data_IF_629430412541
#
_entry.id   IF_629430412541
#
_cell.length_a   1.000
_cell.length_b   1.000
_cell.length_c   1.000
_cell.angle_alpha   90.00
_cell.angle_beta   90.00
_cell.angle_gamma   90.00
#
_symmetry.space_group_name_H-M   'P 1'
#
loop_
_entity.id
_entity.type
_entity.pdbx_description
1 polymer ?
#
# COMPACT_ATOMS: atom_id res chain seq x y z
N UNK A 1 52.65 -16.32 -4.17
CA UNK A 1 51.39 -17.11 -3.67
C UNK A 1 50.68 -16.12 -2.56
N UNK A 2 49.88 -15.57 -3.23
CA UNK A 2 49.07 -14.85 -2.62
C UNK A 2 47.49 -14.88 -1.99
N UNK A 3 47.52 -14.97 -0.66
CA UNK A 3 46.75 -15.82 -0.11
C UNK A 3 45.53 -14.71 -0.18
N UNK A 4 44.40 -14.97 -0.53
CA UNK A 4 43.21 -14.38 -1.10
C UNK A 4 41.97 -14.00 0.10
N UNK A 5 41.95 -12.85 0.96
CA UNK A 5 40.93 -13.11 2.42
C UNK A 5 39.33 -13.35 1.93
N UNK A 6 38.74 -14.39 2.65
CA UNK A 6 37.29 -14.73 2.09
C UNK A 6 36.67 -13.71 2.46
N UNK A 7 35.90 -13.27 1.26
CA UNK A 7 34.72 -12.17 1.37
C UNK A 7 33.79 -12.41 2.31
N UNK A 8 33.07 -11.62 2.63
CA UNK A 8 31.60 -11.79 4.26
C UNK A 8 30.62 -12.50 3.08
N UNK A 9 30.59 -13.62 3.90
CA UNK A 9 29.23 -14.87 3.55
C UNK A 9 27.99 -14.40 3.90
N UNK A 10 27.63 -13.98 2.97
CA UNK A 10 25.63 -13.29 2.84
C UNK A 10 25.12 -14.52 3.13
N UNK A 11 24.88 -14.41 4.40
CA UNK A 11 23.73 -15.06 4.91
C UNK A 11 22.16 -14.51 4.35
N UNK A 12 21.60 -15.73 3.54
CA UNK A 12 19.72 -15.48 3.10
C UNK A 12 19.40 -14.90 4.64
N UNK A 13 18.82 -13.74 4.79
CA UNK A 13 18.23 -12.76 5.89
C UNK A 13 16.79 -13.55 4.96
N UNK A 14 16.31 -14.46 5.56
CA UNK A 14 14.83 -14.70 4.66
C UNK A 14 14.09 -13.53 5.35
N UNK A 15 13.89 -12.29 4.05
CA UNK A 15 12.75 -10.99 4.27
C UNK A 15 11.13 -11.52 4.63
N UNK A 16 10.82 -11.52 5.63
CA UNK A 16 8.99 -11.19 5.54
C UNK A 16 8.33 -10.51 4.43
N UNK A 17 9.06 -9.69 4.00
CA UNK A 17 8.72 -8.81 2.87
C UNK A 17 8.50 -9.43 1.20
N UNK A 18 8.93 -10.49 0.99
CA UNK A 18 9.26 -10.95 -0.08
C UNK A 18 8.12 -11.35 -1.06
N UNK A 19 7.58 -12.26 0.02
CA UNK A 19 5.72 -13.00 -0.55
C UNK A 19 5.14 -11.89 -0.96
N UNK A 20 4.67 -10.56 0.11
CA UNK A 20 3.84 -9.42 0.08
C UNK A 20 4.34 -8.57 -0.98
N UNK A 21 5.86 -8.02 -1.32
CA UNK A 21 5.84 -7.39 -2.32
C UNK A 21 5.92 -8.87 -3.93
N UNK A 22 6.13 -9.59 -4.04
CA UNK A 22 5.92 -10.21 -5.43
C UNK A 22 4.20 -10.59 -5.35
N UNK A 23 3.20 -10.60 -4.48
CA UNK A 23 2.14 -10.67 -4.55
C UNK A 23 1.68 -9.06 -5.32
N UNK A 24 2.02 -7.83 -4.41
CA UNK A 24 1.89 -6.79 -4.69
C UNK A 24 2.37 -6.32 -6.27
N UNK A 25 3.34 -6.60 -6.92
CA UNK A 25 3.59 -6.62 -8.46
C UNK A 25 3.12 -7.45 -8.92
N UNK A 26 2.45 -8.49 -8.90
CA UNK A 26 1.56 -9.75 -9.86
C UNK A 26 0.47 -9.17 -9.83
N UNK A 27 -0.09 -8.17 -8.74
CA UNK A 27 -1.43 -8.01 -8.17
C UNK A 27 -1.68 -6.30 -8.94
N UNK A 28 -0.64 -5.86 -8.55
CA UNK A 28 -0.53 -4.64 -9.87
C UNK A 28 -0.36 -4.49 -11.13
N UNK A 29 -0.03 -5.76 -12.14
CA UNK A 29 -0.09 -6.08 -13.29
C UNK A 29 -1.82 -6.27 -13.76
N UNK A 30 -2.33 -6.70 -12.83
CA UNK A 30 -3.44 -7.72 -13.14
C UNK A 30 -4.64 -6.15 -12.97
N UNK A 31 -4.04 -5.72 -12.22
CA UNK A 31 -5.15 -4.58 -11.87
C UNK A 31 -5.23 -3.48 -13.04
N UNK A 32 -3.84 -2.87 -13.29
CA UNK A 32 -3.80 -2.28 -14.19
C UNK A 32 -4.25 -2.92 -15.93
N UNK A 33 -4.03 -3.89 -16.16
CA UNK A 33 -5.10 -4.52 -17.41
C UNK A 33 -6.09 -4.16 -17.29
N UNK A 34 -6.85 -3.89 -16.03
CA UNK A 34 -8.53 -4.19 -16.40
C UNK A 34 -8.72 -2.67 -16.18
N UNK A 35 -8.25 -1.45 -16.27
CA UNK A 35 -8.14 0.17 -15.97
C UNK A 35 -7.92 0.42 -17.46
N UNK A 36 -8.51 0.61 -18.18
CA UNK A 36 -8.71 1.04 -19.64
C UNK A 36 -7.22 2.57 -19.42
N UNK A 37 -6.33 2.30 -19.33
CA UNK A 37 -5.19 3.33 -19.43
C UNK A 37 -5.54 4.63 -18.24
N UNK A 38 -6.21 4.14 -17.32
CA UNK A 38 -6.55 5.14 -15.81
C UNK A 38 -5.39 4.55 -15.16
N UNK A 39 -5.39 5.99 -14.03
CA UNK A 39 -4.30 5.81 -12.68
C UNK A 39 -5.03 4.83 -12.43
N UNK A 40 -4.14 3.61 -11.18
CA UNK A 40 -4.11 2.65 -10.21
C UNK A 40 -3.55 3.26 -8.84
N UNK A 41 -4.52 3.11 -7.62
CA UNK A 41 -3.77 2.71 -6.94
C UNK A 41 -4.83 1.50 -5.81
N UNK A 42 -3.89 1.42 -5.39
CA UNK A 42 -3.95 -0.09 -3.89
C UNK A 42 -3.44 0.24 -3.22
N UNK A 43 -3.66 -0.95 -2.07
CA UNK A 43 -2.92 -1.13 -0.77
C UNK A 43 -2.80 -2.61 -1.06
N UNK A 44 -1.57 -3.13 -1.04
CA UNK A 44 -1.78 -4.57 -1.22
C UNK A 44 -1.46 -5.24 0.32
N UNK A 45 -1.40 -4.34 1.06
CA UNK A 45 -1.10 -4.73 2.46
C UNK A 45 -2.56 -5.04 3.25
N UNK A 46 -3.40 -4.08 2.66
CA UNK A 46 -5.10 -4.13 3.33
C UNK A 46 -5.67 -5.28 2.64
N UNK A 47 -5.27 -5.96 1.25
CA UNK A 47 -5.86 -6.81 0.30
C UNK A 47 -5.49 -8.24 1.17
N UNK A 48 -3.66 -8.43 1.35
CA UNK A 48 -3.29 -9.45 2.04
C UNK A 48 -3.57 -9.57 3.08
N UNK A 49 -4.23 -8.70 3.84
CA UNK A 49 -4.66 -8.93 5.50
C UNK A 49 -6.34 -9.14 5.29
N UNK A 50 -6.98 -8.60 4.55
CA UNK A 50 -8.11 -9.20 4.21
C UNK A 50 -8.14 -10.61 3.94
N UNK A 51 -7.23 -11.63 3.07
CA UNK A 51 -6.97 -12.62 2.27
C UNK A 51 -6.77 -13.30 3.54
N UNK A 52 -5.96 -12.77 4.46
CA UNK A 52 -5.32 -13.87 5.65
C UNK A 52 -6.15 -14.34 6.84
N UNK A 53 -6.85 -13.16 6.56
CA UNK A 53 -7.92 -13.05 8.16
C UNK A 53 -9.00 -14.25 6.76
N UNK A 54 -9.71 -14.24 5.95
CA UNK A 54 -10.12 -15.24 5.10
C UNK A 54 -9.34 -16.80 5.69
N UNK A 55 -7.91 -16.87 4.98
CA UNK A 55 -7.17 -17.64 5.90
C UNK A 55 -7.73 -18.58 6.99
N UNK A 56 -7.44 -17.78 7.80
CA UNK A 56 -7.81 -17.81 9.26
C UNK A 56 -9.23 -19.20 9.81
N UNK A 57 -9.72 -18.60 9.24
CA UNK A 57 -11.02 -19.57 8.71
C UNK A 57 -11.16 -20.95 7.40
N UNK A 58 -9.98 -20.41 6.91
CA UNK A 58 -10.41 -21.69 5.67
C UNK A 58 -9.67 -23.25 5.53
N UNK A 59 -10.16 -23.68 5.08
CA UNK A 59 -9.21 -25.69 4.83
C UNK A 59 -9.10 -26.00 3.37
N UNK A 60 -8.48 -27.15 3.99
CA UNK A 60 -8.16 -27.72 2.08
C UNK A 60 -7.78 -26.98 1.06
N UNK A 61 -8.10 -27.11 -0.56
CA UNK A 61 -8.15 -26.10 -1.15
C UNK A 61 -8.26 -24.76 -1.37
N UNK A 62 -9.44 -23.99 -0.12
CA UNK A 62 -9.33 -23.08 -0.14
C UNK A 62 -8.15 -21.84 0.28
N UNK A 63 -7.59 -23.07 1.28
CA UNK A 63 -6.68 -22.16 2.52
C UNK A 63 -5.25 -22.14 1.26
N UNK A 64 -4.80 -23.45 0.81
CA UNK A 64 -3.81 -23.80 -0.22
C UNK A 64 -3.62 -22.80 -1.04
N UNK A 65 -4.68 -22.25 -1.68
CA UNK A 65 -4.86 -21.38 -3.02
C UNK A 65 -4.49 -19.51 -2.15
N UNK A 66 -4.81 -19.21 -0.94
CA UNK A 66 -4.31 -18.27 -0.49
C UNK A 66 -3.05 -18.00 0.02
N UNK A 67 -2.80 -19.16 0.33
CA UNK A 67 -1.00 -19.37 1.24
C UNK A 67 0.02 -19.12 0.35
N UNK A 68 -0.43 -20.09 -1.05
CA UNK A 68 0.01 -20.02 -2.55
C UNK A 68 -0.09 -18.43 -3.49
N UNK A 69 -1.39 -17.98 -3.35
CA UNK A 69 -1.12 -16.73 -3.67
C UNK A 69 -0.38 -15.39 -3.13
N UNK A 70 -0.22 -15.89 -1.72
CA UNK A 70 0.02 -14.48 -0.88
C UNK A 70 1.76 -15.12 -0.28
N UNK A 71 2.31 -16.18 -1.01
CA UNK A 71 3.46 -16.28 -1.05
C UNK A 71 4.01 -16.96 0.45
N UNK A 72 3.25 -17.17 1.38
CA UNK A 72 3.80 -17.48 2.65
C UNK A 72 4.17 -19.43 2.77
N UNK A 73 4.57 -19.38 3.79
CA UNK A 73 4.43 -21.18 4.02
C UNK A 73 3.65 -21.69 4.93
N UNK A 74 3.17 -20.93 6.03
CA UNK A 74 1.83 -21.52 6.21
C UNK A 74 0.84 -20.19 6.92
N UNK A 75 -0.29 -20.98 7.24
CA UNK A 75 -1.43 -19.47 7.64
C UNK A 75 -1.11 -19.29 9.15
N UNK A 76 0.35 -19.65 10.11
CA UNK A 76 0.84 -18.92 10.79
C UNK A 76 1.71 -17.65 10.80
N UNK A 77 2.32 -17.83 9.85
CA UNK A 77 3.41 -16.98 8.90
C UNK A 77 2.18 -15.70 8.27
N UNK A 78 0.76 -15.92 7.48
CA UNK A 78 -0.26 -15.31 7.22
C UNK A 78 -0.07 -14.19 8.10
N UNK A 79 -0.44 -14.99 9.42
CA UNK A 79 -1.35 -13.82 10.87
C UNK A 79 0.51 -13.70 11.65
N UNK A 80 1.27 -14.10 11.66
CA UNK A 80 2.48 -13.00 11.99
C UNK A 80 2.69 -11.89 10.86
N UNK A 81 2.82 -12.02 9.69
CA UNK A 81 2.72 -10.64 9.05
C UNK A 81 1.84 -9.93 9.11
N UNK A 82 0.65 -10.19 9.39
CA UNK A 82 -0.81 -9.24 9.24
C UNK A 82 -0.45 -8.65 10.69
N UNK A 83 -0.20 -9.18 11.86
CA UNK A 83 0.32 -9.10 12.93
C UNK A 83 1.02 -8.19 13.20
N UNK A 84 2.41 -8.10 12.54
CA UNK A 84 3.59 -7.15 12.24
C UNK A 84 3.37 -6.00 11.69
N UNK A 85 2.37 -6.17 11.17
CA UNK A 85 2.03 -4.71 10.23
C UNK A 85 0.83 -3.69 10.85
N UNK A 86 -0.10 -4.27 11.65
CA UNK A 86 -1.66 -3.98 12.45
C UNK A 86 -0.52 -3.45 13.27
N UNK A 87 0.11 -3.85 14.01
CA UNK A 87 1.20 -3.46 15.42
C UNK A 87 1.94 -2.14 15.09
N UNK A 88 2.55 -2.09 13.99
CA UNK A 88 3.25 -1.13 13.75
C UNK A 88 2.27 0.39 13.11
N UNK A 89 1.15 -0.16 12.57
CA UNK A 89 0.35 0.78 12.18
C UNK A 89 -0.33 1.37 13.78
N UNK A 90 -0.82 0.63 14.59
CA UNK A 90 -1.53 0.84 16.24
C UNK A 90 -0.54 1.95 16.79
N UNK A 91 1.08 1.39 17.07
CA UNK A 91 1.95 1.93 17.72
C UNK A 91 1.67 3.62 16.98
N UNK A 92 1.52 3.71 16.54
CA UNK A 92 1.24 5.37 15.82
C UNK A 92 -0.18 5.67 16.06
N UNK A 93 -0.46 6.51 18.23
CA UNK A 93 -1.52 6.37 18.85
C UNK A 93 -2.35 7.55 18.42
N UNK A 94 -2.38 8.25 17.40
CA UNK A 94 -3.03 9.22 17.39
C UNK A 94 -2.71 10.54 18.03
N UNK A 95 -2.19 10.29 19.08
CA UNK A 95 -2.20 11.32 20.31
C UNK A 95 -0.94 12.85 19.89
N UNK A 96 -0.55 12.73 18.79
CA UNK A 96 -0.06 13.62 17.41
C UNK A 96 -1.33 14.54 17.39
N UNK A 97 -1.33 15.47 18.21
CA UNK A 97 -2.37 16.64 17.71
C UNK A 97 -1.92 17.12 16.44
N UNK A 98 -2.71 17.42 15.62
CA UNK A 98 -2.89 17.82 14.08
C UNK A 98 -1.42 19.14 14.28
N UNK A 99 -1.17 19.47 14.75
CA UNK A 99 -0.44 20.89 14.86
C UNK A 99 1.13 20.56 14.52
N UNK A 100 1.60 19.38 14.73
CA UNK A 100 3.13 19.25 14.61
C UNK A 100 3.94 18.70 13.58
N UNK A 101 2.83 17.47 12.86
CA UNK A 101 2.94 17.64 11.79
C UNK A 101 4.10 15.62 11.54
N UNK A 102 3.16 14.73 11.13
CA UNK A 102 3.86 13.24 11.61
C UNK A 102 3.32 12.58 10.56
N UNK A 103 3.45 11.33 10.87
CA UNK A 103 3.05 9.97 10.26
C UNK A 103 1.19 9.57 10.92
N UNK A 104 0.81 9.26 10.53
CA UNK A 104 -1.07 8.62 10.77
C UNK A 104 -1.20 7.43 10.16
N UNK A 105 -1.32 6.53 10.68
CA UNK A 105 -1.27 5.33 9.56
C UNK A 105 -2.84 5.07 10.64
N UNK A 106 -3.84 4.64 9.32
CA UNK A 106 -5.72 4.08 10.15
C UNK A 106 -5.27 2.90 9.35
N UNK A 107 -5.20 1.60 10.14
CA UNK A 107 -5.47 0.10 9.51
C UNK A 107 -6.54 -0.40 10.45
N UNK A 108 -7.65 -1.04 10.06
CA UNK A 108 -8.92 -0.97 10.29
C UNK A 108 -9.00 -2.36 9.16
N UNK A 109 -9.93 -4.07 10.13
CA UNK A 109 -10.01 -5.00 9.83
C UNK A 109 -11.13 -5.01 10.28
N UNK A 110 -12.56 -5.44 9.36
CA UNK A 110 -13.91 -5.92 10.47
C UNK A 110 -14.81 -6.74 9.58
N UNK A 111 -15.29 -7.89 10.33
CA UNK A 111 -16.07 -8.83 10.33
C UNK A 111 -17.77 -8.61 10.50
N UNK A 112 -18.40 -8.56 9.50
CA UNK A 112 -20.10 -8.73 9.83
C UNK A 112 -20.62 -9.82 10.03
N UNK A 113 -21.06 -10.70 10.65
CA UNK A 113 -21.64 -11.94 10.35
C UNK A 113 -23.24 -11.72 10.21
N UNK A 114 -23.83 -12.54 9.82
CA UNK A 114 -25.37 -12.35 9.60
C UNK A 114 -25.81 -13.10 11.59
N UNK A 115 -26.52 -12.29 12.06
CA UNK A 115 -26.97 -12.59 13.55
C UNK A 115 -27.58 -14.04 13.77
N UNK A 116 -27.87 -14.93 12.68
CA UNK A 116 -28.25 -16.11 12.74
C UNK A 116 -26.79 -17.01 12.69
N UNK A 117 -25.44 -16.49 12.23
CA UNK A 117 -24.91 -17.37 12.37
C UNK A 117 -23.99 -17.32 13.39
N UNK A 118 -23.25 -18.27 14.22
CA UNK A 118 -21.88 -17.78 15.04
C UNK A 118 -20.81 -18.20 14.98
N UNK A 119 -20.04 -17.23 14.96
CA UNK A 119 -18.54 -17.32 14.66
C UNK A 119 -17.81 -18.06 16.01
N UNK A 120 -17.21 -19.15 15.62
CA UNK A 120 -16.23 -19.71 16.19
C UNK A 120 -15.16 -19.20 17.15
N UNK A 121 -15.46 -19.61 18.58
CA UNK A 121 -14.61 -18.74 19.68
C UNK A 121 -12.90 -18.97 18.99
N UNK A 122 -12.31 -19.80 18.57
CA UNK A 122 -10.91 -19.94 18.17
C UNK A 122 -11.12 -19.01 16.91
N UNK A 123 -11.59 -19.00 15.67
CA UNK A 123 -11.63 -17.67 15.33
C UNK A 123 -11.82 -16.47 14.86
N UNK A 124 -12.61 -15.87 16.47
CA UNK A 124 -12.83 -14.79 16.86
C UNK A 124 -11.74 -14.28 17.37
N UNK A 125 -10.70 -15.42 18.41
CA UNK A 125 -9.62 -15.14 18.91
C UNK A 125 -8.47 -14.96 17.92
N UNK A 126 -8.61 -15.67 16.85
CA UNK A 126 -7.22 -15.28 16.13
C UNK A 126 -7.80 -13.90 15.03
N UNK A 127 -8.94 -13.33 14.81
CA UNK A 127 -9.11 -12.25 14.02
C UNK A 127 -8.84 -11.04 15.08
N UNK A 128 -9.05 -10.89 15.98
CA UNK A 128 -9.00 -9.81 17.34
C UNK A 128 -7.21 -9.76 17.36
N UNK A 129 -6.99 -11.07 18.16
CA UNK A 129 -5.14 -11.03 18.54
C UNK A 129 -4.30 -10.80 17.52
N UNK A 130 -4.62 -11.22 15.76
CA UNK A 130 -3.23 -11.07 14.61
C UNK A 130 -4.28 -10.59 13.64
N UNK A 131 -5.15 -10.05 13.59
CA UNK A 131 -5.81 -9.19 12.54
C UNK A 131 -6.01 -7.75 13.04
N UNK A 132 -6.27 -7.34 14.58
CA UNK A 132 -6.87 -6.55 15.09
C UNK A 132 -8.27 -6.18 14.58
N UNK A 133 -9.15 -7.00 14.40
CA UNK A 133 -9.94 -6.97 13.56
C UNK A 133 -11.60 -6.88 14.39
N UNK A 134 -12.19 -5.88 14.28
CA UNK A 134 -13.90 -6.44 15.26
C UNK A 134 -14.40 -7.43 14.60
N UNK A 135 -15.48 -7.64 15.36
CA UNK A 135 -16.38 -8.79 14.70
C UNK A 135 -17.61 -7.92 15.36
N UNK A 136 -18.78 -7.76 14.22
CA UNK A 136 -20.42 -7.65 14.72
C UNK A 136 -20.58 -8.55 14.17
N UNK A 137 -21.87 -8.50 15.11
CA UNK A 137 -23.07 -8.95 14.17
C UNK A 137 -24.36 -7.92 13.43
N UNK A 138 -24.67 -8.66 12.42
CA UNK A 138 -25.75 -7.74 11.73
C UNK A 138 -26.93 -8.93 11.27
N UNK A 139 -28.03 -7.82 11.03
CA UNK A 139 -29.36 -8.45 10.58
C UNK A 139 -29.17 -8.49 9.28
N UNK A 140 -28.49 -9.16 8.15
CA UNK A 140 -28.51 -9.10 6.67
C UNK A 140 -29.90 -9.66 6.07
N UNK A 141 -30.63 -10.93 6.57
CA UNK A 141 -31.83 -11.27 6.42
C UNK A 141 -32.80 -10.42 6.21
N UNK A 142 -33.09 -9.51 7.52
CA UNK A 142 -34.71 -8.62 7.39
C UNK A 142 -34.31 -7.42 7.08
N UNK A 143 -32.60 -6.84 7.22
CA UNK A 143 -32.32 -5.14 7.13
C UNK A 143 -30.92 -5.51 6.70
N UNK A 144 -31.10 -5.77 5.51
CA UNK A 144 -29.70 -5.70 4.75
C UNK A 144 -28.94 -4.13 4.79
N UNK A 145 -30.16 -3.35 4.28
CA UNK A 145 -29.62 -2.04 3.70
C UNK A 145 -29.00 -1.21 5.33
N UNK A 146 -29.92 -1.20 6.44
CA UNK A 146 -28.97 -0.94 7.35
C UNK A 146 -27.94 -1.38 8.04
N UNK A 147 -27.82 -2.74 7.47
CA UNK A 147 -26.32 -3.31 7.80
C UNK A 147 -25.36 -3.04 7.16
N UNK A 148 -25.70 -2.58 5.83
CA UNK A 148 -24.47 -1.64 4.60
C UNK A 148 -24.18 -0.12 5.08
N UNK A 149 -24.80 0.33 5.32
CA UNK A 149 -25.17 1.65 6.04
C UNK A 149 -24.37 1.64 7.35
N UNK A 150 -24.59 0.68 8.26
CA UNK A 150 -23.02 0.58 9.22
C UNK A 150 -21.94 -0.04 9.29
N UNK A 151 -21.64 -0.54 8.47
CA UNK A 151 -20.24 -0.70 7.77
C UNK A 151 -19.58 0.23 7.34
N UNK A 152 -20.55 0.68 6.12
CA UNK A 152 -19.88 1.90 5.66
C UNK A 152 -19.94 3.04 6.60
N UNK A 153 -20.35 3.33 7.63
CA UNK A 153 -20.51 4.01 9.21
C UNK A 153 -18.83 3.89 9.76
N UNK A 154 -18.68 2.98 9.97
CA UNK A 154 -17.98 2.34 10.85
C UNK A 154 -16.73 2.16 9.95
N UNK A 155 -16.82 2.34 7.99
CA UNK A 155 -15.54 3.14 7.30
C UNK A 155 -14.95 3.98 7.75
N UNK A 156 -16.21 5.06 7.54
CA UNK A 156 -16.23 6.56 7.60
C UNK A 156 -15.29 7.04 8.64
N UNK A 157 -16.03 6.66 10.14
CA UNK A 157 -15.29 6.73 11.19
C UNK A 157 -13.94 6.18 11.21
N UNK A 158 -13.70 4.94 10.89
CA UNK A 158 -12.15 4.42 11.03
C UNK A 158 -11.05 5.24 9.87
N UNK A 159 -12.00 5.81 8.86
CA UNK A 159 -10.79 6.87 8.11
C UNK A 159 -10.79 8.16 8.07
N UNK A 160 -11.79 9.17 9.00
CA UNK A 160 -11.42 10.55 9.57
C UNK A 160 -12.61 11.15 8.33
N UNK A 161 -13.23 10.24 8.05
CA UNK A 161 -14.42 10.21 6.86
C UNK A 161 -13.98 10.55 5.53
N UNK A 162 -12.80 10.39 5.00
CA UNK A 162 -12.15 10.06 3.75
C UNK A 162 -12.63 9.02 3.04
N UNK A 163 -12.99 7.63 3.23
CA UNK A 163 -13.69 6.89 2.30
C UNK A 163 -14.94 6.93 3.32
N UNK A 164 -15.94 7.39 2.78
CA UNK A 164 -17.29 7.19 3.55
C UNK A 164 -18.14 6.35 2.92
N UNK A 165 -17.85 5.35 2.05
CA UNK A 165 -18.40 4.27 2.02
C UNK A 165 -17.46 3.28 0.85
N UNK A 166 -17.61 2.28 1.10
CA UNK A 166 -16.70 1.02 0.29
C UNK A 166 -17.42 0.02 -0.42
N UNK A 167 -19.24 0.00 0.80
CA UNK A 167 -20.10 -0.78 -0.16
C UNK A 167 -21.28 -0.32 -1.03
N UNK A 168 -21.01 -0.38 -1.65
CA UNK A 168 -22.11 0.32 -2.80
C UNK A 168 -23.73 -0.23 -2.37
N UNK A 169 -24.64 0.58 -2.76
CA UNK A 169 -26.03 0.09 -2.36
C UNK A 169 -26.57 -1.41 -3.19
N UNK A 170 -27.25 -2.14 -2.84
CA UNK A 170 -27.29 -3.88 -3.24
C UNK A 170 -26.29 -4.29 -2.85
N UNK A 171 -24.93 -4.22 -2.28
CA UNK A 171 -23.89 -4.70 -2.43
C UNK A 171 -23.96 -6.07 -1.66
N UNK A 172 -25.03 -5.98 -0.56
CA UNK A 172 -25.36 -7.05 0.49
C UNK A 172 -27.24 -7.53 0.03
N UNK A 173 -27.43 -8.05 0.67
CA UNK A 173 -28.62 -9.17 0.55
C UNK A 173 -29.06 -9.79 1.78
N UNK A 174 -30.35 -10.14 1.46
CA UNK A 174 -30.62 -11.36 2.76
C UNK A 174 -30.57 -12.50 2.87
N UNK A 175 -29.47 -13.02 1.54
CA UNK A 175 -28.27 -14.13 1.67
C UNK A 175 -27.48 -13.68 2.10
N UNK A 176 -27.06 -12.50 2.36
CA UNK A 176 -25.45 -12.57 3.03
C UNK A 176 -25.21 -13.26 4.13
N UNK A 177 -24.25 -13.58 4.15
CA UNK A 177 -24.00 -14.57 5.72
C UNK A 177 -23.03 -14.03 6.74
N UNK A 178 -22.07 -13.20 5.88
CA UNK A 178 -20.13 -12.75 6.13
C UNK A 178 -19.90 -11.53 4.87
N UNK A 179 -19.51 -10.20 5.87
CA UNK A 179 -18.97 -8.91 5.35
C UNK A 179 -17.88 -9.11 5.88
N UNK A 180 -16.33 -9.07 5.18
CA UNK A 180 -15.00 -8.68 5.19
C UNK A 180 -14.80 -7.62 4.61
N UNK A 181 -14.66 -6.44 5.77
CA UNK A 181 -14.19 -4.92 5.21
C UNK A 181 -12.94 -4.77 5.66
N UNK A 182 -11.87 -4.18 5.07
CA UNK A 182 -10.67 -4.01 5.77
C UNK A 182 -10.29 -2.39 4.75
N UNK A 183 -9.68 -1.78 5.23
CA UNK A 183 -9.75 0.18 5.20
C UNK A 183 -7.90 0.06 5.67
N UNK A 184 -7.60 0.99 4.78
CA UNK A 184 -6.17 1.89 5.74
C UNK A 184 -6.39 3.06 4.95
N UNK A 185 -5.71 3.92 6.07
CA UNK A 185 -5.92 5.26 5.69
C UNK A 185 -4.56 5.29 5.96
N UNK A 186 -3.73 6.65 5.20
CA UNK A 186 -1.92 6.73 5.02
C UNK A 186 -2.29 8.37 5.50
N UNK A 187 -1.69 8.95 6.36
CA UNK A 187 -1.43 10.68 6.07
C UNK A 187 0.30 10.25 6.70
N UNK A 188 1.19 10.77 5.77
CA UNK A 188 2.74 10.79 6.00
C UNK A 188 3.09 12.64 5.86
N UNK A 189 3.52 13.45 6.76
CA UNK A 189 4.33 14.28 6.72
C UNK A 189 5.69 13.98 5.68
N UNK A 190 6.31 14.78 4.36
CA UNK A 190 7.53 14.44 4.62
C UNK A 190 8.45 14.71 5.50
N UNK A 191 9.53 13.49 5.42
CA UNK A 191 10.63 14.71 6.62
C UNK A 191 11.25 15.61 5.51
N UNK A 192 11.32 16.29 4.39
CA UNK A 192 11.63 17.27 3.70
C UNK A 192 10.31 18.30 2.80
N UNK A 193 9.32 19.00 3.48
CA UNK A 193 8.94 19.48 2.58
C UNK A 193 9.22 20.10 1.40
N UNK A 194 8.17 20.40 0.14
CA UNK A 194 8.52 21.25 -0.80
C UNK A 194 7.95 22.75 -0.32
N UNK A 195 8.43 23.54 -0.95
CA UNK A 195 7.62 25.04 -0.84
C UNK A 195 7.02 25.14 -1.66
N UNK A 196 5.34 25.66 -0.87
CA UNK A 196 4.11 25.83 -2.45
C UNK A 196 4.93 26.67 -3.19
N UNK A 197 5.56 27.86 -2.80
CA UNK A 197 5.67 29.00 -3.50
C UNK A 197 6.80 28.88 -4.73
N UNK A 198 7.47 27.47 -4.65
CA UNK A 198 7.96 27.13 -6.06
C UNK A 198 7.31 25.80 -7.09
N UNK A 199 6.30 25.78 -6.45
CA UNK A 199 5.34 24.92 -7.42
C UNK A 199 4.75 25.37 -8.54
N UNK A 200 4.81 24.96 -9.43
CA UNK A 200 4.46 25.73 -11.27
C UNK A 200 3.69 24.53 -12.12
N UNK A 201 2.99 25.06 -12.70
CA UNK A 201 2.39 24.17 -13.40
C UNK A 201 3.58 24.03 -14.59
N UNK A 202 3.30 22.96 -15.36
CA UNK A 202 4.46 21.98 -16.48
C UNK A 202 3.45 20.93 -17.07
N UNK A 203 3.51 20.47 -18.29
CA UNK A 203 2.67 19.64 -18.94
C UNK A 203 3.46 18.55 -18.15
N UNK A 204 2.43 17.93 -18.38
CA UNK A 204 2.86 16.12 -18.31
C UNK A 204 2.03 15.19 -19.23
N UNK A 205 2.64 14.01 -19.88
CA UNK A 205 2.78 14.04 -21.23
C UNK A 205 2.13 12.38 -20.73
N UNK A 206 0.76 12.15 -21.47
CA UNK A 206 -0.23 11.07 -21.28
C UNK A 206 0.37 9.85 -22.28
N UNK A 207 0.21 8.58 -22.03
CA UNK A 207 0.19 7.17 -22.92
C UNK A 207 -0.23 7.19 -23.97
N UNK A 208 -1.26 8.38 -24.19
CA UNK A 208 -2.01 8.79 -26.10
C UNK A 208 -1.52 9.40 -26.53
N UNK A 209 -0.39 10.35 -25.80
CA UNK A 209 0.55 11.15 -26.85
C UNK A 209 -0.16 12.19 -26.45
N UNK A 210 -1.05 12.95 -26.19
CA UNK A 210 -1.76 14.09 -24.90
C UNK A 210 -0.37 14.39 -24.15
N UNK A 211 -1.00 15.77 -23.78
CA UNK A 211 -0.36 16.53 -22.44
C UNK A 211 -1.90 17.34 -21.75
N UNK A 212 -1.05 17.32 -20.57
CA UNK A 212 -1.78 18.33 -19.77
C UNK A 212 -0.85 19.17 -18.68
N UNK A 213 -1.54 19.98 -18.08
CA UNK A 213 -0.58 21.16 -17.18
C UNK A 213 -1.21 20.63 -16.02
N UNK A 214 -0.02 20.35 -15.44
CA UNK A 214 -0.22 19.98 -13.67
C UNK A 214 0.70 20.71 -12.76
N UNK A 215 0.20 21.16 -11.73
CA UNK A 215 0.93 21.78 -10.48
C UNK A 215 2.56 20.50 -9.87
N UNK A 216 3.81 20.81 -10.75
CA UNK A 216 4.94 20.35 -10.18
C UNK A 216 5.36 20.89 -8.85
N UNK A 217 5.52 20.04 -8.12
CA UNK A 217 6.75 20.53 -6.76
C UNK A 217 7.79 20.36 -7.39
N UNK A 218 8.77 21.42 -7.01
CA UNK A 218 10.49 21.47 -7.09
C UNK A 218 11.17 22.10 -6.11
N UNK A 219 12.31 21.38 -5.76
CA UNK A 219 13.49 21.49 -4.89
C UNK A 219 14.62 21.44 -5.18
N UNK A 220 15.55 22.15 -4.88
CA UNK A 220 17.29 22.72 -4.92
C UNK A 220 17.85 21.52 -3.82
N UNK A 221 16.73 20.87 -3.23
CA UNK A 221 17.91 19.82 -2.13
C UNK A 221 18.26 18.67 -2.80
N UNK A 222 19.24 18.38 -2.35
CA UNK A 222 19.79 16.93 -2.89
C UNK A 222 19.10 15.86 -2.32
N UNK A 223 18.48 15.46 -3.20
CA UNK A 223 17.54 13.98 -3.19
C UNK A 223 18.12 12.64 -3.69
N UNK A 224 17.01 11.68 -2.89
CA UNK A 224 17.52 10.19 -2.81
C UNK A 224 17.17 9.45 -4.71
N UNK A 225 18.10 9.50 -5.34
CA UNK A 225 18.12 9.09 -6.24
C UNK A 225 19.10 8.59 -7.30
N UNK A 226 18.46 7.23 -7.88
CA UNK A 226 19.31 6.75 -8.40
C UNK A 226 19.21 6.23 -10.29
N UNK A 227 20.00 6.05 -10.68
CA UNK A 227 20.18 6.02 -12.25
C UNK A 227 20.55 4.86 -12.15
N UNK A 228 19.44 4.45 -13.32
CA UNK A 228 19.46 3.32 -13.75
C UNK A 228 19.46 2.28 -15.41
N UNK A 229 19.51 1.51 -15.66
CA UNK A 229 19.69 1.20 -17.31
C UNK A 229 18.00 1.73 -17.76
N UNK A 230 17.71 2.30 -18.31
CA UNK A 230 16.33 2.34 -18.85
C UNK A 230 15.17 3.17 -18.20
N UNK A 231 15.26 3.36 -16.49
CA UNK A 231 14.86 3.98 -15.35
C UNK A 231 15.59 4.95 -14.86
N UNK A 232 14.59 6.17 -13.66
CA UNK A 232 15.51 6.34 -12.29
C UNK A 232 14.27 6.36 -11.09
N UNK A 233 15.03 6.02 -10.02
CA UNK A 233 14.21 5.57 -8.58
C UNK A 233 14.24 7.10 -8.04
N UNK A 234 13.60 7.79 -7.21
CA UNK A 234 13.29 8.23 -6.47
C UNK A 234 13.07 7.83 -5.00
N UNK A 235 13.52 8.21 -3.99
CA UNK A 235 13.64 8.06 -2.72
C UNK A 235 12.66 9.42 -1.87
N UNK A 236 11.53 9.73 -1.45
CA UNK A 236 10.84 10.51 -0.38
C UNK A 236 10.62 9.78 0.84
N UNK A 237 11.43 10.31 1.89
CA UNK A 237 11.30 9.57 3.45
C UNK A 237 9.98 10.90 3.87
N UNK A 238 9.30 9.93 5.00
CA UNK A 238 8.26 10.32 5.63
C UNK A 238 8.99 10.98 6.92
N UNK A 239 8.55 11.85 7.73
CA UNK A 239 8.73 12.44 9.28
C UNK A 239 8.20 11.37 10.08
N UNK A 240 8.79 10.80 10.91
CA UNK A 240 8.72 10.09 11.83
C UNK A 240 7.94 10.41 12.89
N UNK A 241 7.35 10.04 14.18
CA UNK A 241 6.57 10.94 15.30
C UNK A 241 7.78 10.47 15.96
N UNK A 242 8.46 11.50 17.31
CA UNK A 242 9.26 11.59 18.23
C UNK A 242 8.63 10.22 18.84
N UNK A 243 7.83 9.68 19.58
CA UNK A 243 7.27 8.53 20.52
C UNK A 243 7.70 7.46 19.36
N UNK A 244 7.94 7.19 18.49
CA UNK A 244 8.23 6.11 17.39
C UNK A 244 9.82 6.04 17.25
N UNK A 245 10.77 6.75 18.23
CA UNK A 245 11.92 6.77 18.37
C UNK A 245 12.36 5.75 19.86
N UNK A 246 13.05 4.67 19.96
CA UNK A 246 13.28 4.01 21.09
C UNK A 246 13.56 5.15 22.42
N UNK A 247 13.58 5.29 23.07
CA UNK A 247 14.06 6.35 24.46
C UNK A 247 15.12 5.66 25.01
N UNK A 248 15.66 4.89 24.22
CA UNK A 248 17.50 4.59 24.72
C UNK A 248 17.99 4.41 23.79
N UNK A 249 19.18 4.81 23.77
CA UNK A 249 20.18 4.75 22.25
C UNK A 249 20.65 3.18 21.86
N UNK A 250 19.69 2.52 21.51
CA UNK A 250 20.18 1.76 21.23
C UNK A 250 20.13 2.07 19.44
N UNK A 251 20.72 1.74 18.23
CA UNK A 251 21.01 1.26 16.98
C UNK A 251 20.13 2.14 16.42
N UNK A 252 20.31 3.09 15.27
CA UNK A 252 19.17 3.52 14.62
C UNK A 252 18.07 2.73 13.61
N UNK A 253 18.47 1.23 14.09
CA UNK A 253 17.91 0.27 12.81
C UNK A 253 16.77 -0.03 13.07
N UNK A 254 16.02 0.23 14.38
CA UNK A 254 14.73 -0.31 14.69
C UNK A 254 13.96 0.57 14.44
N UNK A 255 13.83 1.81 13.64
CA UNK A 255 12.55 2.44 13.60
C UNK A 255 12.10 2.23 12.47
N UNK A 256 11.02 2.35 11.82
CA UNK A 256 10.40 1.85 10.58
C UNK A 256 10.45 3.56 9.63
N UNK A 257 11.42 2.95 8.66
CA UNK A 257 12.01 4.48 7.64
C UNK A 257 10.57 3.98 6.83
N UNK A 258 9.38 5.15 6.60
CA UNK A 258 8.56 4.97 5.66
C UNK A 258 8.98 5.56 4.50
N UNK A 259 8.71 5.34 3.36
CA UNK A 259 9.02 6.04 2.38
C UNK A 259 7.98 5.65 1.37
N UNK A 260 8.06 7.02 0.57
CA UNK A 260 7.44 6.93 -0.99
C UNK A 260 8.54 6.67 -1.88
N UNK A 261 8.56 6.01 -3.00
CA UNK A 261 9.83 5.45 -4.10
C UNK A 261 8.60 5.58 -5.28
N UNK A 262 9.43 6.26 -5.92
CA UNK A 262 8.91 6.74 -7.61
C UNK A 262 9.87 6.12 -8.41
N UNK A 263 9.13 5.26 -9.49
CA UNK A 263 10.10 4.85 -10.78
C UNK A 263 9.55 5.00 -11.43
N UNK A 264 10.73 5.59 -12.61
CA UNK A 264 10.10 6.77 -13.55
C UNK A 264 10.77 6.15 -15.09
N UNK A 265 10.62 5.53 -15.97
CA UNK A 265 11.12 5.23 -17.06
C UNK A 265 12.15 6.54 -17.94
N UNK A 266 12.65 6.10 -18.51
CA UNK A 266 13.48 7.18 -19.48
C UNK A 266 12.56 7.38 -20.27
N UNK A 267 11.83 6.52 -21.20
CA UNK A 267 10.69 6.90 -22.25
C UNK A 267 8.97 7.24 -21.55
N UNK A 268 9.05 8.12 -22.16
CA UNK A 268 7.59 8.68 -21.74
C UNK A 268 6.14 7.30 -21.68
N UNK A 269 6.15 6.76 -22.64
CA UNK A 269 5.37 5.74 -22.83
C UNK A 269 6.42 4.00 -22.03
N UNK A 270 7.61 4.45 -21.08
CA UNK A 270 8.10 3.26 -20.95
C UNK A 270 7.79 2.28 -19.75
N UNK A 271 6.38 2.97 -19.02
CA UNK A 271 5.83 2.23 -17.68
C UNK A 271 5.55 0.89 -18.15
N UNK A 272 4.73 0.73 -19.78
CA UNK A 272 4.83 -1.14 -19.16
C UNK A 272 5.65 -1.70 -19.40
N UNK A 273 6.86 -1.54 -20.48
CA UNK A 273 8.13 -2.21 -19.98
C UNK A 273 8.84 -2.04 -18.60
N UNK A 274 8.98 -0.99 -17.70
CA UNK A 274 9.19 -1.07 -16.31
C UNK A 274 8.04 -1.94 -15.41
N UNK A 275 7.05 -2.17 -15.80
CA UNK A 275 6.36 -2.74 -15.03
C UNK A 275 6.35 -3.97 -15.53
N UNK A 276 6.81 -4.83 -16.51
CA UNK A 276 7.66 -6.27 -16.78
C UNK A 276 8.46 -6.55 -16.51
N UNK A 277 9.34 -5.47 -16.65
CA UNK A 277 10.69 -5.58 -15.85
C UNK A 277 10.69 -6.08 -13.85
N UNK A 278 9.91 -5.26 -13.55
CA UNK A 278 10.04 -5.52 -12.12
C UNK A 278 8.96 -6.66 -11.77
N UNK A 279 8.32 -7.20 -12.24
CA UNK A 279 7.61 -8.86 -12.33
C UNK A 279 8.72 -9.66 -12.47
N UNK A 280 9.83 -9.50 -13.48
CA UNK A 280 10.70 -10.36 -13.55
C UNK A 280 11.68 -11.13 -12.27
N UNK A 281 11.97 -10.13 -11.38
CA UNK A 281 12.28 -10.24 -10.14
C UNK A 281 11.57 -10.00 -8.73
N UNK A 282 10.35 -10.06 -8.99
CA UNK A 282 9.07 -9.45 -7.90
C UNK A 282 9.55 -9.99 -6.19
N UNK A 283 10.45 -10.26 -5.85
CA UNK A 283 10.85 -10.74 -4.40
C UNK A 283 11.81 -9.45 -4.09
N UNK A 284 12.37 -9.56 -5.13
CA UNK A 284 13.99 -8.14 -4.63
C UNK A 284 13.94 -7.01 -5.29
N UNK A 285 13.00 -6.84 -6.56
CA UNK A 285 12.99 -5.57 -7.29
C UNK A 285 13.34 -4.16 -6.64
N UNK A 286 11.90 -3.96 -5.63
CA UNK A 286 11.91 -2.10 -5.13
C UNK A 286 13.19 -2.34 -4.34
N UNK A 287 13.43 -3.66 -3.09
CA UNK A 287 14.68 -2.87 -2.65
C UNK A 287 15.97 -3.13 -3.47
N UNK A 288 16.11 -3.41 -3.79
CA UNK A 288 17.62 -3.86 -4.62
C UNK A 288 17.68 -2.47 -5.65
N UNK A 289 16.88 -1.90 -6.01
CA UNK A 289 16.96 -0.71 -6.82
C UNK A 289 16.84 0.85 -6.22
N UNK A 290 16.82 0.94 -4.89
CA UNK A 290 16.22 1.95 -4.03
C UNK A 290 17.51 2.32 -3.57
N UNK A 291 17.86 3.84 -4.09
CA UNK A 291 18.80 4.67 -3.55
C UNK A 291 19.11 4.44 -2.15
N UNK A 292 20.23 4.98 -2.13
CA UNK A 292 21.15 4.84 -0.59
C UNK A 292 21.61 6.50 -0.18
N UNK A 293 21.73 6.82 -1.64
CA UNK A 293 22.75 8.33 -0.67
C UNK A 293 21.99 9.55 -2.04
N UNK A 294 21.77 10.80 -1.41
CA UNK A 294 21.53 11.75 -2.05
C UNK A 294 22.57 12.56 -2.59
N UNK A 295 22.03 12.73 -3.65
CA UNK A 295 22.41 13.39 -4.89
C UNK A 295 22.14 15.06 -5.09
N UNK A 296 23.06 15.85 -5.58
CA UNK A 296 22.41 17.11 -6.51
C UNK A 296 22.05 16.88 -7.49
N UNK A 297 20.50 17.61 -7.91
CA UNK A 297 19.85 17.42 -9.31
C UNK A 297 19.78 18.55 -9.94
N UNK A 298 19.97 19.01 -10.91
CA UNK A 298 19.76 19.95 -12.31
C UNK A 298 18.29 20.11 -11.77
N UNK A 299 17.65 19.67 -12.16
CA UNK A 299 16.16 19.84 -11.93
C UNK A 299 15.41 18.56 -11.36
N UNK A 300 14.63 18.90 -10.66
CA UNK A 300 14.09 17.84 -9.50
C UNK A 300 12.28 18.60 -9.98
N UNK A 301 11.38 17.53 -10.70
CA UNK A 301 9.31 17.71 -10.93
C UNK A 301 9.16 16.64 -10.50
N UNK A 302 8.41 16.67 -9.50
CA UNK A 302 7.05 15.77 -9.33
C UNK A 302 5.81 16.16 -9.13
N UNK A 303 4.91 15.79 -10.04
CA UNK A 303 3.77 16.28 -10.08
C UNK A 303 2.95 16.31 -8.55
N UNK A 304 1.93 17.13 -8.11
CA UNK A 304 1.17 17.06 -7.24
C UNK A 304 -0.06 15.72 -8.20
N UNK A 305 -0.53 14.87 -6.82
CA UNK A 305 -1.58 13.94 -7.50
C UNK A 305 -2.64 13.62 -6.38
N UNK A 306 -3.69 13.63 -6.88
CA UNK A 306 -4.66 12.97 -5.98
C UNK A 306 -5.40 11.33 -6.63
N UNK A 307 -5.09 10.22 -6.36
CA UNK A 307 -5.59 9.42 -6.81
C UNK A 307 -6.81 8.64 -6.06
N UNK A 308 -7.72 7.96 -6.26
CA UNK A 308 -8.95 7.03 -6.12
C UNK A 308 -9.06 6.17 -6.50
N UNK A 309 -8.85 4.84 -5.87
CA UNK A 309 -9.38 3.49 -6.42
C UNK A 309 -10.64 2.73 -5.74
N UNK A 310 -11.76 2.98 -6.32
CA UNK A 310 -12.87 1.81 -5.59
C UNK A 310 -12.83 0.97 -6.79
N UNK A 311 -12.99 -0.49 -6.02
CA UNK A 311 -13.50 -1.35 -7.30
C UNK A 311 -13.63 -2.97 -6.41
N UNK A 312 -14.33 -3.59 -7.29
CA UNK A 312 -14.49 -4.91 -6.83
C UNK A 312 -13.06 -6.09 -7.62
N UNK A 313 -12.30 -6.10 -6.78
CA UNK A 313 -11.28 -6.88 -7.15
C UNK A 313 -11.17 -8.69 -7.15
N UNK A 314 -12.53 -9.10 -6.66
CA UNK A 314 -12.90 -10.84 -6.83
C UNK A 314 -12.84 -11.30 -8.12
N UNK A 315 -12.79 -10.63 -9.03
CA UNK A 315 -12.22 -11.29 -10.80
C UNK A 315 -11.02 -11.52 -10.64
N UNK A 316 -10.11 -10.17 -10.33
CA UNK A 316 -9.06 -10.29 -10.28
C UNK A 316 -8.56 -11.72 -9.24
N UNK A 317 -8.94 -11.66 -8.14
CA UNK A 317 -7.84 -12.61 -7.18
C UNK A 317 -8.68 -14.37 -7.76
N UNK A 318 -9.64 -14.42 -8.20
CA UNK A 318 -10.05 -15.44 -9.03
C UNK A 318 -8.99 -15.72 -9.83
N UNK A 319 -8.40 -14.71 -10.85
CA UNK A 319 -7.76 -14.92 -12.13
C UNK A 319 -5.91 -15.36 -11.62
N UNK A 320 -6.16 -14.56 -10.56
CA UNK A 320 -4.70 -14.84 -9.57
C UNK A 320 -4.67 -15.94 -9.20
N UNK A 321 -5.67 -16.98 -9.19
CA UNK A 321 -5.74 -18.50 -8.23
C UNK A 321 -6.42 -18.42 -7.42
N UNK A 322 -6.89 -17.77 -6.64
CA UNK A 322 -8.18 -18.14 -5.21
C UNK A 322 -9.56 -18.13 -6.11
N UNK A 323 -9.46 -19.70 -6.57
CA UNK A 323 -10.70 -20.03 -6.93
C UNK A 323 -11.93 -20.42 -5.66
N UNK A 324 -11.14 -21.81 -5.21
CA UNK A 324 -12.29 -22.33 -4.35
C UNK A 324 -13.35 -21.48 -3.37
N UNK A 325 -12.11 -20.10 -2.91
CA UNK A 325 -12.67 -19.54 -2.12
C UNK A 325 -14.15 -18.92 -2.54
N UNK A 326 -13.78 -18.75 -3.73
CA UNK A 326 -14.95 -18.31 -3.88
C UNK A 326 -16.53 -18.90 -4.99
N UNK A 327 -16.39 -20.15 -4.86
CA UNK A 327 -16.77 -21.55 -5.30
C UNK A 327 -17.97 -21.70 -4.14
N UNK A 328 -19.53 -21.99 -3.92
CA UNK A 328 -20.28 -22.59 -3.36
C UNK A 328 -19.91 -23.52 -2.72
N UNK A 329 -19.35 -24.52 -3.92
CA UNK A 329 -19.28 -26.30 -3.70
C UNK A 329 -18.01 -26.22 -3.15
N UNK A 330 -16.84 -25.94 -3.45
CA UNK A 330 -15.63 -26.11 -3.13
C UNK A 330 -14.82 -25.43 -1.93
N UNK A 331 -15.28 -23.92 -1.93
CA UNK A 331 -15.20 -22.69 -0.48
C UNK A 331 -15.31 -23.71 0.46
N UNK A 332 -14.41 -24.24 1.79
CA UNK A 332 -14.07 -24.45 2.56
C UNK A 332 -13.46 -23.74 3.70
N UNK A 333 -14.36 -22.61 4.33
CA UNK A 333 -14.43 -21.62 5.45
C UNK A 333 -14.70 -22.08 6.56
N UNK A 334 -14.83 -23.76 6.83
CA UNK A 334 -15.70 -24.59 8.58
C UNK A 334 -15.19 -23.83 9.10
N UNK A 335 -14.16 -23.07 9.72
CA UNK A 335 -13.25 -23.07 10.50
C UNK A 335 -14.18 -21.38 10.90
N UNK A 336 -14.59 -20.61 10.33
CA UNK A 336 -15.38 -19.20 10.71
C UNK A 336 -16.59 -19.39 11.30
N UNK A 337 -17.49 -20.37 11.16
CA UNK A 337 -19.00 -20.40 11.72
C UNK A 337 -19.15 -21.73 12.23
N UNK A 338 -19.98 -21.55 13.35
CA UNK A 338 -20.24 -22.91 13.71
C UNK A 338 -21.88 -23.45 13.29
N UNK A 339 -22.06 -24.62 13.17
CA UNK A 339 -23.25 -25.12 12.39
C UNK A 339 -23.44 -25.73 11.00
N UNK A 340 -22.03 -25.34 10.61
CA UNK A 340 -21.52 -26.19 8.99
C UNK A 340 -22.44 -25.32 8.45
N UNK A 341 -22.29 -24.26 8.28
CA UNK A 341 -23.53 -23.55 7.08
C UNK A 341 -21.76 -22.94 5.91
N UNK A 342 -22.84 -23.49 4.68
CA UNK A 342 -21.43 -23.12 3.34
C UNK A 342 -20.69 -21.84 3.47
N UNK A 343 -20.08 -21.83 3.55
CA UNK A 343 -19.75 -19.93 3.34
C UNK A 343 -18.57 -19.96 1.93
N UNK A 344 -18.97 -18.63 1.54
CA UNK A 344 -18.19 -18.92 0.50
C UNK A 344 -17.75 -17.04 0.27
N UNK A 345 -16.58 -16.82 -0.51
CA UNK A 345 -16.34 -15.39 -0.81
C UNK A 345 -17.72 -14.81 -1.77
N UNK A 346 -18.57 -14.26 -1.79
CA UNK A 346 -19.26 -13.65 -2.68
C UNK A 346 -18.47 -12.14 -3.72
N UNK A 347 -18.09 -11.42 -2.87
CA UNK A 347 -17.57 -10.02 -3.50
C UNK A 347 -16.35 -9.42 -2.42
N UNK A 348 -15.38 -9.08 -3.02
CA UNK A 348 -14.42 -8.09 -2.21
C UNK A 348 -13.98 -6.98 -2.63
N UNK A 349 -14.29 -6.29 -2.01
CA UNK A 349 -14.34 -4.14 -2.13
C UNK A 349 -13.02 -4.39 -1.91
N UNK A 350 -12.46 -3.30 -2.56
CA UNK A 350 -11.05 -2.68 -2.58
C UNK A 350 -11.11 -1.12 -2.63
N UNK A 351 -11.00 -0.35 -1.79
CA UNK A 351 -10.84 1.20 -1.79
C UNK A 351 -9.46 1.73 -1.29
N UNK A 352 -9.00 2.47 -1.80
CA UNK A 352 -7.84 3.57 -1.65
C UNK A 352 -8.00 4.53 -2.23
N UNK A 353 -7.52 5.41 -1.24
CA UNK A 353 -7.17 7.12 -1.33
C UNK A 353 -5.80 7.59 -0.54
N UNK A 354 -4.84 8.24 -2.01
CA UNK A 354 -4.09 8.97 -1.82
C UNK A 354 -3.80 10.57 -2.42
N UNK A 355 -3.00 11.04 -2.18
CA UNK A 355 -2.73 12.56 -2.43
C UNK A 355 -1.42 12.84 -1.75
N UNK A 356 -0.63 13.36 -2.98
CA UNK A 356 0.18 13.66 -2.85
C UNK A 356 0.74 15.43 -2.92
N UNK A 357 1.31 15.69 -2.27
CA UNK A 357 0.98 17.25 -2.38
C UNK A 357 2.37 17.88 -1.68
N UNK A 358 2.46 19.31 -1.39
CA UNK A 358 4.00 19.66 -0.69
C UNK A 358 4.59 19.36 0.75
N UNK A 359 3.44 18.96 1.35
CA UNK A 359 3.91 19.09 3.14
C UNK A 359 3.49 16.84 3.01
N UNK A 360 2.90 16.52 2.05
CA UNK A 360 3.02 14.83 2.42
C UNK A 360 2.38 14.39 1.57
N UNK A 361 2.41 12.79 2.07
CA UNK A 361 0.15 12.21 1.61
C UNK A 361 -0.03 12.99 2.62
N UNK A 362 -1.41 13.54 2.13
CA UNK A 362 -2.67 13.61 3.12
C UNK A 362 -2.66 14.25 4.60
N UNK A 363 -1.84 15.53 4.99
CA UNK A 363 -2.57 16.43 6.04
C UNK A 363 -1.96 18.05 5.68
N UNK A 364 -2.56 18.62 6.21
CA UNK A 364 -2.01 20.40 6.26
C UNK A 364 -1.50 21.12 7.53
N UNK A 365 -0.01 21.62 7.37
CA UNK A 365 0.89 22.95 8.10
C UNK A 365 1.69 23.73 7.04
N UNK A 366 1.77 24.78 7.29
CA UNK A 366 2.94 25.52 6.05
C UNK A 366 4.43 25.94 6.98
N UNK A 367 4.96 25.68 6.75
CA UNK A 367 6.66 26.22 7.13
C UNK A 367 7.45 26.55 6.27
N UNK A 368 8.10 27.74 5.58
CA UNK A 368 8.72 28.24 4.60
C UNK A 368 10.20 28.09 5.71
N UNK A 369 11.21 27.80 4.92
CA UNK A 369 13.23 28.10 5.30
C UNK A 369 13.53 28.41 3.48
N UNK A 370 14.48 29.70 3.95
CA UNK A 370 15.42 29.59 2.68
C UNK A 370 16.57 29.11 3.03
N UNK A 371 17.25 28.40 1.96
CA UNK A 371 18.58 28.22 2.22
C UNK A 371 19.25 28.46 0.90
N UNK A 372 20.87 28.99 1.57
CA UNK A 372 21.72 29.41 0.20
C UNK A 372 22.39 28.08 0.13
N UNK A 373 22.89 27.58 -0.73
CA UNK A 373 24.11 26.68 -1.01
C UNK A 373 25.37 27.45 -1.57
N UNK A 374 25.97 27.33 -1.29
CA UNK A 374 27.64 27.35 -1.89
C UNK A 374 27.92 26.15 -2.36
N UNK A 375 28.18 26.24 -4.10
CA UNK A 375 28.78 25.15 -4.51
C UNK A 375 30.13 24.32 -4.23
N UNK A 376 30.28 23.26 -4.36
CA UNK A 376 31.10 22.50 -4.49
C UNK A 376 31.29 21.68 -5.92
N UNK A 377 32.25 21.94 -6.80
CA UNK A 377 32.39 21.17 -7.83
C UNK A 377 33.18 19.83 -7.80
N UNK A 378 32.21 18.91 -7.78
CA UNK A 378 32.73 16.97 -7.92
C UNK A 378 32.00 16.88 -9.03
N UNK A 379 32.85 16.67 -9.55
CA UNK A 379 32.86 15.59 -11.38
C UNK A 379 31.98 14.31 -11.40
N UNK A 380 30.55 14.58 -11.09
CA UNK A 380 29.36 14.03 -11.50
C UNK A 380 28.52 14.40 -12.25
N UNK A 381 28.27 13.57 -13.23
CA UNK A 381 27.05 13.27 -15.00
C UNK A 381 25.99 14.10 -13.88
N UNK A 382 25.65 15.20 -14.44
CA UNK A 382 24.29 15.97 -14.17
C UNK A 382 22.92 15.00 -14.22
N UNK A 383 22.67 15.01 -12.99
CA UNK A 383 21.25 14.24 -13.08
C UNK A 383 19.97 15.21 -12.67
N UNK A 384 18.92 14.49 -13.21
CA UNK A 384 17.55 15.40 -13.51
C UNK A 384 16.62 14.08 -12.81
N UNK A 385 15.41 14.68 -12.38
CA UNK A 385 14.28 13.55 -11.85
C UNK A 385 13.15 14.70 -12.36
N UNK A 386 12.42 14.30 -13.21
CA UNK A 386 11.37 15.12 -14.31
C UNK A 386 10.49 14.18 -14.41
N UNK A 387 9.40 14.24 -13.26
CA UNK A 387 8.14 13.28 -13.40
C UNK A 387 7.37 13.40 -14.44
N UNK A 388 7.45 14.02 -15.23
CA UNK A 388 6.48 14.57 -16.67
C UNK A 388 5.68 13.49 -17.40
N UNK A 389 5.54 12.41 -16.99
CA UNK A 389 5.05 11.12 -17.93
C UNK A 389 4.82 9.94 -17.02
N UNK A 390 3.97 9.03 -17.26
CA UNK A 390 3.46 7.39 -16.46
C UNK A 390 4.75 7.32 -15.57
N UNK A 391 4.46 6.93 -14.14
CA UNK A 391 5.50 6.19 -13.44
C UNK A 391 4.13 5.23 -12.70
N UNK A 392 5.31 4.20 -11.92
CA UNK A 392 5.23 3.80 -10.64
C UNK A 392 5.30 4.50 -9.18
N UNK A 393 4.92 4.31 -8.54
CA UNK A 393 5.14 4.82 -6.79
C UNK A 393 4.80 3.76 -6.26
N UNK A 394 5.00 3.50 -5.23
CA UNK A 394 5.38 2.72 -3.48
C UNK A 394 5.61 3.42 -2.52
N UNK A 395 4.83 3.07 -1.56
CA UNK A 395 4.81 3.45 -0.07
C UNK A 395 5.42 2.04 0.51
N UNK A 396 5.95 2.19 1.23
CA UNK A 396 6.79 0.84 1.50
C UNK A 396 7.50 1.51 2.73
N UNK A 397 7.35 0.40 3.94
CA UNK A 397 8.17 0.18 4.72
C UNK A 397 9.57 -0.37 4.69
N UNK A 398 10.59 0.36 5.23
CA UNK A 398 12.15 -0.21 4.21
C UNK A 398 12.84 -1.32 5.49
N UNK A 399 12.16 -1.17 6.42
CA UNK A 399 12.38 -2.12 7.55
C UNK A 399 11.58 -3.60 7.83
N UNK A 400 10.46 -3.73 7.19
CA UNK A 400 9.55 -5.02 7.21
C UNK A 400 9.84 -5.36 5.27
N UNK A 401 10.28 -4.76 4.54
CA UNK A 401 9.83 -4.80 3.27
C UNK A 401 8.27 -4.53 2.98
N UNK A 402 7.61 -4.08 3.66
CA UNK A 402 6.38 -4.66 3.43
C UNK A 402 5.65 -3.30 2.48
N UNK A 403 5.18 -3.46 1.78
CA UNK A 403 4.42 -2.66 0.25
C UNK A 403 3.14 -2.07 1.14
N UNK A 404 2.79 -0.90 1.61
CA UNK A 404 1.64 -0.19 2.33
C UNK A 404 0.51 -0.05 0.81
N UNK A 405 1.08 0.63 -0.08
CA UNK A 405 0.48 1.14 -1.02
C UNK A 405 1.56 0.93 -2.26
N UNK A 406 0.58 0.84 -3.22
CA UNK A 406 0.92 0.69 -4.78
C UNK A 406 0.25 1.36 -5.59
N UNK A 407 0.90 1.83 -6.72
CA UNK A 407 0.33 2.66 -8.12
C UNK A 407 0.87 2.87 -9.01
N UNK A 408 0.19 3.36 -9.95
CA UNK A 408 0.95 4.19 -11.67
C UNK A 408 -0.02 5.55 -11.25
N UNK A 409 1.16 6.52 -11.79
CA UNK A 409 0.20 7.92 -12.58
C UNK A 409 0.23 7.75 -14.26
N UNK A 410 -0.92 7.57 -14.57
CA UNK A 410 -0.99 8.10 -16.44
C UNK A 410 -1.16 9.47 -16.14
N UNK A 411 -1.92 9.82 -15.48
CA UNK A 411 -2.48 11.36 -15.69
C UNK A 411 -3.01 12.43 -14.12
N UNK A 412 -1.94 12.57 -13.40
CA UNK A 412 -1.62 13.20 -12.64
C UNK A 412 -3.34 14.51 -12.45
N UNK A 413 -4.18 14.78 -13.61
CA UNK A 413 -5.13 15.77 -13.47
C UNK A 413 -6.28 15.06 -13.37
N UNK A 414 -6.37 13.79 -13.49
CA UNK A 414 -8.12 13.16 -13.45
C UNK A 414 -8.65 13.33 -12.10
N UNK A 415 -7.99 13.46 -11.00
CA UNK A 415 -8.38 13.35 -9.33
C UNK A 415 -8.14 14.90 -9.03
N UNK A 416 -7.66 15.96 -9.56
CA UNK A 416 -7.91 17.32 -8.82
C UNK A 416 -9.10 17.93 -8.93
#
# INVERSE_FOLDING_TARGET
MEEAEPGPSKKPRLSTGGGLTAFTLRLAKKLSATQDNDNVIFSPLSIYAALALVAAGARGATLDEIILLLGAASRDELAKIARTVADRALADDGSSSSEEGGLHITFASGIWHDKTVALKPAYRAAAVESYKAVTCSADFKEEAEGAREEINKWVSEATNNLITSILPRGSVNSSTRLVLANVIYFNGTWSEPFAKKQTRARSFYRLDGSSVDTPFMRTGRDQFVARHDGFKVLKMTYRMSQHLKPSSGADDDETPRLSMCVFLPDARDGLPWLMDTMQSDPASFLRDYLPQRRISLVEFLLPKFKLSFSSRIDGVLRDMGIKAAFDAHEADLSDMCEGGASLAVEKVFHKAVLEVNEEGTVAAASTAFILRKLRRVLNDVPVDFIADHPFAFFVVDEVSGAVIFAGQVLDPATSM
#
